data_IF_954503746583
#
_entry.id   IF_954503746583
#
_cell.length_a   1.000
_cell.length_b   1.000
_cell.length_c   1.000
_cell.angle_alpha   90.00
_cell.angle_beta   90.00
_cell.angle_gamma   90.00
#
_symmetry.space_group_name_H-M   'P 1'
#
loop_
_entity.id
_entity.type
_entity.pdbx_description
1 polymer ?
#
# COMPACT_ATOMS: atom_id res chain seq x y z
N UNK A 1 -35.75 4.50 2.61
CA UNK A 1 -35.40 4.43 1.37
C UNK A 1 -34.67 3.14 0.81
N UNK A 2 -34.75 2.70 -0.56
CA UNK A 2 -34.54 1.08 -0.55
C UNK A 2 -33.24 0.87 -0.96
N UNK A 3 -33.20 0.01 -0.14
CA UNK A 3 -31.74 -0.77 0.14
C UNK A 3 -30.61 -0.69 -0.54
N UNK A 4 -31.12 -0.72 -2.13
CA UNK A 4 -30.45 -0.38 -3.47
C UNK A 4 -29.37 0.65 -3.80
N UNK A 5 -30.33 1.41 -2.79
CA UNK A 5 -29.41 3.00 -2.63
C UNK A 5 -28.36 3.45 -1.71
N UNK A 6 -28.28 2.30 -0.72
CA UNK A 6 -27.23 2.38 0.00
C UNK A 6 -25.67 1.35 -0.11
N UNK A 7 -26.12 0.57 -1.38
CA UNK A 7 -25.47 -0.19 -1.69
C UNK A 7 -24.06 0.66 -2.93
N UNK A 8 -24.52 1.51 -3.44
CA UNK A 8 -23.82 2.86 -4.27
C UNK A 8 -22.56 3.43 -3.12
N UNK A 9 -23.31 3.84 -2.29
CA UNK A 9 -21.98 4.57 -1.00
C UNK A 9 -21.27 4.06 -0.66
N UNK A 10 -21.72 2.18 -0.06
CA UNK A 10 -21.08 1.39 0.53
C UNK A 10 -19.72 0.52 -0.18
N UNK A 11 -19.83 0.82 -1.64
CA UNK A 11 -18.74 0.12 -2.78
C UNK A 11 -17.84 1.57 -2.43
N UNK A 12 -18.71 2.84 -2.64
CA UNK A 12 -17.90 4.00 -2.70
C UNK A 12 -16.91 3.76 -1.44
N UNK A 13 -16.98 3.31 -0.29
CA UNK A 13 -16.81 3.33 0.95
C UNK A 13 -15.06 2.14 0.98
N UNK A 14 -15.86 1.08 0.44
CA UNK A 14 -15.33 0.11 0.10
C UNK A 14 -13.72 0.40 -0.82
N UNK A 15 -13.65 1.14 -1.63
CA UNK A 15 -12.66 1.86 -2.57
C UNK A 15 -12.36 2.52 -1.91
N UNK A 16 -12.57 3.34 -1.16
CA UNK A 16 -11.83 4.13 -0.33
C UNK A 16 -11.35 3.39 1.41
N UNK A 17 -11.63 2.34 1.08
CA UNK A 17 -10.79 1.89 2.92
C UNK A 17 -9.65 0.97 2.01
N UNK A 18 -9.63 0.54 0.57
CA UNK A 18 -8.84 -0.38 -0.48
C UNK A 18 -7.51 0.25 -0.66
N UNK A 19 -7.79 1.97 -1.12
CA UNK A 19 -7.24 2.72 -1.41
C UNK A 19 -5.54 2.68 -1.02
N UNK A 20 -5.29 2.61 0.38
CA UNK A 20 -3.73 2.97 0.88
C UNK A 20 -3.15 1.48 0.89
N UNK A 21 -4.25 0.66 1.10
CA UNK A 21 -3.21 -1.12 1.13
C UNK A 21 -3.08 -1.29 -0.08
N UNK A 22 -3.99 -0.65 -1.46
CA UNK A 22 -3.15 -1.19 -2.73
C UNK A 22 -2.17 -0.03 -3.56
N UNK A 23 -2.01 1.00 -2.55
CA UNK A 23 -0.86 2.07 -2.67
C UNK A 23 0.59 0.96 -2.60
N UNK A 24 0.84 0.85 -1.19
CA UNK A 24 1.65 -0.09 -0.65
C UNK A 24 1.50 -1.12 -0.82
N UNK A 25 0.72 -1.66 -1.40
CA UNK A 25 1.05 -3.48 -1.74
C UNK A 25 1.41 -3.28 -3.24
N UNK A 26 1.48 -1.91 -4.25
CA UNK A 26 1.79 -1.96 -5.14
C UNK A 26 3.27 -1.64 -5.31
N UNK A 27 3.61 -0.84 -4.27
CA UNK A 27 4.98 -0.18 -3.96
C UNK A 27 5.73 -2.07 -3.65
N UNK A 28 5.32 -2.67 -2.27
CA UNK A 28 6.06 -3.49 -2.36
C UNK A 28 6.16 -4.55 -3.15
N UNK A 29 5.33 -4.80 -3.89
CA UNK A 29 5.19 -5.91 -5.44
C UNK A 29 6.27 -5.77 -5.90
N UNK A 30 6.55 -4.28 -6.13
CA UNK A 30 7.77 -4.13 -6.77
C UNK A 30 9.08 -4.19 -6.63
N UNK A 31 9.15 -4.43 -5.27
CA UNK A 31 10.69 -3.84 -4.21
C UNK A 31 10.63 -5.70 -4.19
N UNK A 32 9.58 -6.23 -3.76
CA UNK A 32 9.84 -8.16 -3.84
C UNK A 32 10.28 -8.40 -5.11
N UNK A 33 9.91 -8.20 -6.24
CA UNK A 33 10.02 -8.21 -7.76
C UNK A 33 11.30 -8.09 -7.72
N UNK A 34 12.32 -7.06 -7.07
CA UNK A 34 13.48 -6.65 -7.23
C UNK A 34 14.44 -7.74 -6.67
N UNK A 35 13.97 -8.94 -5.69
CA UNK A 35 14.28 -9.40 -4.69
C UNK A 35 15.03 -9.12 -3.42
N UNK A 36 14.40 -7.95 -2.96
CA UNK A 36 14.13 -7.05 -1.81
C UNK A 36 12.68 -7.64 -0.80
N UNK A 37 13.36 -7.94 0.30
CA UNK A 37 11.79 -7.71 0.83
C UNK A 37 12.10 -6.32 2.49
N UNK A 38 10.99 -5.95 2.78
CA UNK A 38 10.77 -4.68 2.90
C UNK A 38 9.81 -4.84 4.56
N UNK A 39 10.12 -4.97 5.03
CA UNK A 39 9.15 -4.98 6.46
C UNK A 39 8.75 -3.85 7.06
N UNK A 40 9.67 -2.71 6.32
CA UNK A 40 9.97 -1.36 7.29
C UNK A 40 8.41 -0.04 6.01
N UNK A 41 7.53 -0.65 6.10
CA UNK A 41 6.05 -0.25 5.01
C UNK A 41 5.16 0.56 6.03
N UNK A 42 5.09 -0.25 7.14
CA UNK A 42 4.20 0.65 8.23
C UNK A 42 5.06 1.72 8.79
N UNK A 43 6.36 1.88 9.10
CA UNK A 43 6.68 3.33 9.05
C UNK A 43 6.81 3.99 8.03
N UNK A 44 7.34 3.80 7.05
CA UNK A 44 6.74 4.49 5.67
C UNK A 44 5.54 5.12 5.54
N UNK A 45 4.34 4.10 5.56
CA UNK A 45 3.23 4.87 5.75
C UNK A 45 2.61 6.05 6.43
N UNK A 46 3.34 5.74 7.46
CA UNK A 46 3.12 6.54 8.58
C UNK A 46 3.65 7.89 8.56
N UNK A 47 5.20 7.82 8.34
CA UNK A 47 5.86 9.18 8.02
C UNK A 47 5.25 9.57 6.86
N UNK A 48 5.13 8.98 5.93
CA UNK A 48 4.35 9.59 4.26
C UNK A 48 3.59 10.62 4.96
N UNK A 49 2.22 9.70 5.77
CA UNK A 49 0.49 10.42 6.46
C UNK A 49 1.20 11.61 7.41
N UNK A 50 2.54 11.77 8.22
CA UNK A 50 1.88 12.98 8.73
C UNK A 50 2.97 13.85 8.24
N UNK A 51 4.05 13.76 7.62
CA UNK A 51 4.41 14.50 6.76
C UNK A 51 3.76 15.62 5.23
N UNK A 52 3.02 14.05 4.50
CA UNK A 52 2.10 15.06 3.56
C UNK A 52 0.79 15.98 4.70
N UNK A 53 0.59 15.30 5.64
CA UNK A 53 -0.64 16.12 6.35
C UNK A 53 0.13 17.54 7.06
N UNK A 54 0.79 17.57 7.79
CA UNK A 54 1.40 18.96 7.91
C UNK A 54 2.03 19.75 6.86
N UNK A 55 2.39 19.73 5.94
CA UNK A 55 2.60 20.33 4.65
C UNK A 55 1.24 20.95 4.27
N UNK A 56 0.10 19.90 3.85
CA UNK A 56 -1.02 20.19 3.70
C UNK A 56 -1.89 21.47 4.27
N UNK A 57 -1.76 21.11 6.34
CA UNK A 57 -2.05 21.95 7.39
C UNK A 57 -1.28 23.19 6.71
N UNK A 58 -0.24 23.63 6.58
CA UNK A 58 0.54 24.45 6.48
C UNK A 58 0.68 25.44 5.12
N UNK A 59 0.27 24.64 3.69
CA UNK A 59 0.37 25.42 2.82
C UNK A 59 -1.18 25.28 2.09
N UNK A 60 -2.33 24.75 2.56
CA UNK A 60 -3.64 24.28 2.27
C UNK A 60 -3.53 23.46 1.10
N UNK A 61 -2.48 22.98 0.33
CA UNK A 61 -2.34 22.55 -1.00
C UNK A 61 -2.25 20.98 -0.73
N UNK A 62 -3.50 20.10 -1.04
CA UNK A 62 -3.67 18.97 -0.66
C UNK A 62 -2.46 18.37 -2.16
N UNK A 63 -2.10 18.85 -3.40
CA UNK A 63 -1.20 18.24 -4.17
C UNK A 63 0.31 18.48 -3.61
N UNK A 64 0.97 19.14 -3.12
CA UNK A 64 1.91 19.60 -2.54
C UNK A 64 1.92 18.63 -1.35
N UNK A 65 0.78 18.27 -0.22
CA UNK A 65 0.87 17.05 0.58
C UNK A 65 1.55 15.60 0.11
N UNK A 66 0.47 15.70 -0.75
CA UNK A 66 0.52 14.09 -1.20
C UNK A 66 2.24 13.84 -1.89
N UNK A 67 2.75 14.85 -2.65
CA UNK A 67 3.74 14.96 -3.26
C UNK A 67 5.22 14.87 -2.11
N UNK A 68 5.16 15.60 -0.89
CA UNK A 68 5.64 15.11 0.40
C UNK A 68 5.85 14.42 0.84
N UNK A 69 4.28 13.65 0.97
CA UNK A 69 4.78 12.34 1.68
C UNK A 69 4.86 11.48 0.87
N UNK A 70 4.80 11.30 -0.87
CA UNK A 70 5.92 10.41 -1.19
C UNK A 70 7.01 10.35 -1.25
N UNK A 71 7.92 11.49 -0.97
CA UNK A 71 9.23 12.03 -1.29
C UNK A 71 9.51 11.69 0.31
N UNK A 72 8.86 11.56 1.77
CA UNK A 72 8.85 11.57 2.65
C UNK A 72 9.14 10.13 2.98
N UNK A 73 8.27 9.46 2.62
CA UNK A 73 8.36 7.24 1.93
C UNK A 73 9.40 6.88 1.31
N UNK A 74 9.52 7.84 0.42
CA UNK A 74 11.03 7.06 -0.81
C UNK A 74 12.09 7.74 0.41
N UNK A 75 12.24 8.64 1.30
CA UNK A 75 13.40 9.13 2.12
C UNK A 75 13.42 8.52 3.45
N UNK A 76 12.42 7.60 3.83
CA UNK A 76 12.55 6.50 5.14
C UNK A 76 12.71 5.59 4.26
N UNK A 77 12.74 4.75 2.59
CA UNK A 77 12.73 3.70 2.34
C UNK A 77 14.44 4.22 1.73
N UNK A 78 15.00 4.87 1.63
CA UNK A 78 16.45 5.31 1.43
C UNK A 78 17.39 4.56 2.88
N UNK A 79 17.05 5.14 3.70
CA UNK A 79 17.71 4.50 5.47
C UNK A 79 17.62 2.82 4.82
N UNK A 80 16.55 2.30 4.90
CA UNK A 80 16.51 0.83 4.94
C UNK A 80 17.17 -0.07 3.53
N UNK A 81 17.00 1.29 2.53
CA UNK A 81 18.16 0.55 1.38
C UNK A 81 19.43 0.64 1.52
N UNK A 82 19.98 1.96 2.05
CA UNK A 82 21.36 1.92 2.69
C UNK A 82 21.92 1.06 3.50
N UNK A 83 21.42 0.36 4.35
CA UNK A 83 21.66 0.05 5.67
C UNK A 83 21.63 -1.84 4.92
N UNK A 84 20.61 -2.32 3.68
CA UNK A 84 20.17 -3.81 3.40
C UNK A 84 20.97 -4.02 2.29
N UNK A 85 21.28 -2.80 1.26
CA UNK A 85 21.83 -3.11 -0.07
C UNK A 85 23.39 -2.62 -0.04
N UNK A 86 23.80 -1.82 0.87
CA UNK A 86 25.22 -1.53 0.89
C UNK A 86 25.66 -1.80 2.45
N UNK A 87 25.59 -1.89 3.32
CA UNK A 87 25.84 -1.96 4.49
C UNK A 87 25.83 -4.06 5.24
N UNK A 88 25.11 -4.49 3.74
CA UNK A 88 24.36 -5.82 3.70
C UNK A 88 23.88 -6.37 5.52
N UNK A 89 23.07 -5.23 5.88
CA UNK A 89 22.40 -5.41 7.38
C UNK A 89 20.78 -6.94 6.72
N UNK A 90 20.59 -7.57 7.65
CA UNK A 90 19.36 -8.70 7.45
C UNK A 90 18.04 -7.33 7.18
N UNK A 91 17.67 -7.70 6.21
CA UNK A 91 16.48 -6.96 5.37
C UNK A 91 15.36 -7.16 6.58
N UNK A 92 15.26 -8.56 7.37
CA UNK A 92 13.93 -8.50 8.23
C UNK A 92 14.39 -7.71 9.43
N UNK A 93 15.22 -7.73 9.81
CA UNK A 93 16.07 -6.64 11.06
C UNK A 93 15.58 -5.65 10.74
N UNK A 94 16.01 -5.02 9.78
CA UNK A 94 16.33 -3.45 9.58
C UNK A 94 14.97 -3.01 9.27
N UNK A 95 13.76 -3.94 8.26
CA UNK A 95 12.64 -3.22 8.03
C UNK A 95 11.46 -3.73 9.65
N UNK A 96 12.02 -4.49 10.98
CA UNK A 96 11.22 -3.96 11.54
C UNK A 96 11.75 -2.78 12.44
N UNK A 97 13.02 -2.86 12.78
CA UNK A 97 13.38 -1.43 13.24
C UNK A 97 13.19 0.04 12.31
N UNK A 98 12.88 -0.24 11.51
CA UNK A 98 12.28 1.15 10.69
C UNK A 98 10.93 1.07 10.70
N UNK A 99 10.30 0.17 10.85
CA UNK A 99 8.57 0.37 11.43
C UNK A 99 8.30 0.75 12.37
N UNK A 100 9.78 0.29 13.72
CA UNK A 100 9.39 1.06 15.17
C UNK A 100 9.96 2.61 15.00
N UNK A 101 11.21 2.48 14.36
CA UNK A 101 11.29 3.93 14.21
C UNK A 101 10.42 4.94 13.19
N UNK A 102 9.28 4.61 12.51
CA UNK A 102 8.34 5.34 11.79
C UNK A 102 7.71 5.62 12.51
N UNK A 103 7.03 4.66 13.27
CA UNK A 103 5.61 4.42 14.52
C UNK A 103 6.40 5.96 15.34
N UNK A 104 7.85 5.95 16.20
CA UNK A 104 8.32 6.97 17.15
C UNK A 104 8.72 8.56 16.04
N UNK A 105 9.18 8.07 15.07
CA UNK A 105 9.17 9.15 13.86
C UNK A 105 8.19 10.21 13.77
N UNK A 106 6.78 9.09 13.35
CA UNK A 106 5.59 10.23 12.89
C UNK A 106 5.46 10.58 14.22
N UNK A 107 4.89 10.02 15.30
CA UNK A 107 4.33 10.30 16.83
C UNK A 107 5.15 11.65 17.08
N UNK A 108 6.22 11.98 16.78
CA UNK A 108 7.13 13.18 17.24
C UNK A 108 6.99 14.60 16.30
N UNK A 109 7.00 14.03 14.95
CA UNK A 109 6.41 14.98 14.14
C UNK A 109 5.42 15.60 14.06
N UNK A 110 4.50 14.35 14.57
CA UNK A 110 3.00 15.19 14.35
C UNK A 110 2.33 15.51 15.87
N UNK A 111 2.92 15.60 16.50
CA UNK A 111 2.57 16.00 18.03
C UNK A 111 1.41 17.30 17.98
N UNK A 112 2.11 18.43 17.24
CA UNK A 112 1.70 20.07 17.21
C UNK A 112 0.56 19.79 15.99
N UNK A 113 -0.13 18.51 15.25
CA UNK A 113 -0.89 18.21 14.56
C UNK A 113 -1.76 17.68 14.90
N UNK A 114 -1.88 17.10 15.75
CA UNK A 114 -3.13 16.27 16.76
C UNK A 114 -4.36 17.03 17.15
N UNK A 115 -5.51 16.73 16.12
CA UNK A 115 -6.70 16.93 16.47
C UNK A 115 -7.21 18.53 15.28
N UNK A 116 -6.67 18.65 14.54
CA UNK A 116 -6.47 19.63 13.28
C UNK A 116 -7.16 18.86 12.20
N UNK A 117 -8.55 19.50 11.93
CA UNK A 117 -9.59 18.40 10.98
C UNK A 117 -8.83 19.51 9.69
N UNK A 118 -8.53 18.37 8.70
CA UNK A 118 -8.40 19.36 7.32
C UNK A 118 -10.08 18.60 6.59
N UNK A 119 -10.22 19.52 5.28
CA UNK A 119 -10.77 19.35 4.27
C UNK A 119 -10.60 18.22 3.41
N UNK A 120 -11.33 17.22 3.32
CA UNK A 120 -11.14 15.94 2.30
C UNK A 120 -10.78 16.51 1.21
N UNK A 121 -10.61 15.27 0.43
CA UNK A 121 -10.38 15.61 -1.20
C UNK A 121 -11.77 15.88 -1.85
N UNK A 122 -11.77 16.45 -2.67
CA UNK A 122 -13.19 16.76 -3.55
C UNK A 122 -13.45 16.02 -4.49
N UNK A 123 -14.65 15.10 -3.88
CA UNK A 123 -14.98 13.88 -4.85
C UNK A 123 -15.16 14.58 -6.41
N UNK A 124 -14.99 13.67 -7.37
CA UNK A 124 -15.35 13.99 -8.61
C UNK A 124 -17.05 13.53 -8.65
N UNK A 125 -17.91 14.55 -9.36
CA UNK A 125 -19.52 14.46 -9.37
C UNK A 125 -19.40 14.65 -10.85
N UNK A 126 -20.00 14.02 -11.79
CA UNK A 126 -20.31 14.02 -12.82
C UNK A 126 -22.00 14.48 -13.09
N UNK A 127 -22.33 15.28 -13.22
CA UNK A 127 -24.36 15.44 -13.06
C UNK A 127 -24.55 14.42 -14.28
N UNK A 128 -25.72 13.54 -13.82
CA UNK A 128 -26.26 12.15 -14.27
C UNK A 128 -25.57 10.81 -14.53
N UNK A 129 -24.01 11.55 -14.00
CA UNK A 129 -23.23 9.93 -13.86
C UNK A 129 -23.26 9.59 -12.87
N UNK A 130 -22.80 10.27 -11.69
CA UNK A 130 -22.82 10.30 -10.06
C UNK A 130 -23.93 9.86 -9.74
N UNK A 131 -25.30 10.11 -10.26
CA UNK A 131 -26.66 10.26 -9.64
C UNK A 131 -26.98 8.58 -9.79
N UNK A 132 -26.63 7.93 -10.90
CA UNK A 132 -26.92 6.81 -11.14
C UNK A 132 -27.01 5.85 -9.85
N UNK A 133 -28.00 4.67 -9.33
CA UNK A 133 -27.81 4.01 -8.72
C UNK A 133 -26.88 3.15 -8.61
N UNK A 134 -26.68 2.52 -7.42
CA UNK A 134 -25.09 1.73 -7.19
C UNK A 134 -23.89 1.74 -8.34
N UNK A 135 -23.63 2.26 -9.51
CA UNK A 135 -22.88 2.31 -10.33
C UNK A 135 -22.53 3.69 -10.19
N UNK A 136 -23.32 4.80 -10.03
CA UNK A 136 -22.90 6.10 -10.36
C UNK A 136 -22.00 6.50 -9.08
N UNK A 137 -22.63 6.30 -7.72
CA UNK A 137 -20.94 7.12 -6.80
C UNK A 137 -20.57 5.61 -6.20
N UNK A 138 -20.79 4.58 -6.95
CA UNK A 138 -19.46 3.76 -6.62
C UNK A 138 -18.10 4.33 -7.76
N UNK A 139 -18.37 4.28 -9.31
CA UNK A 139 -17.67 5.20 -9.69
C UNK A 139 -17.27 6.32 -9.86
N UNK A 140 -17.88 6.87 -10.48
CA UNK A 140 -17.87 8.65 -10.35
C UNK A 140 -17.74 9.76 -9.47
N UNK A 141 -18.04 8.62 -7.97
CA UNK A 141 -18.39 9.57 -6.63
C UNK A 141 -16.81 9.59 -5.91
N UNK A 142 -15.88 8.99 -6.72
CA UNK A 142 -14.30 9.02 -5.94
C UNK A 142 -13.78 10.05 -5.97
N UNK A 143 -13.00 10.10 -4.98
CA UNK A 143 -11.75 11.30 -4.90
C UNK A 143 -10.32 10.87 -5.93
N UNK A 144 -9.40 11.73 -6.05
CA UNK A 144 -8.42 11.67 -7.23
C UNK A 144 -7.50 10.21 -7.01
N UNK A 145 -7.37 10.30 -5.87
CA UNK A 145 -6.19 9.43 -5.35
C UNK A 145 -6.86 7.71 -5.19
N UNK A 146 -8.02 7.60 -5.46
CA UNK A 146 -8.58 6.31 -5.79
C UNK A 146 -8.68 5.81 -7.34
N UNK A 147 -8.99 7.09 -7.94
CA UNK A 147 -8.42 6.39 -9.35
C UNK A 147 -7.15 6.28 -9.59
N UNK A 148 -6.11 7.25 -8.82
CA UNK A 148 -4.29 6.86 -9.12
C UNK A 148 -3.98 5.56 -8.51
N UNK A 149 -4.83 5.21 -7.90
CA UNK A 149 -4.75 4.09 -7.04
C UNK A 149 -4.48 2.77 -8.07
N UNK A 150 -6.32 2.58 -8.63
CA UNK A 150 -6.46 1.78 -9.17
C UNK A 150 -5.96 2.21 -11.26
N UNK A 151 -5.45 3.24 -11.08
CA UNK A 151 -4.20 3.43 -12.65
C UNK A 151 -3.09 2.89 -12.11
N UNK A 152 -2.17 3.13 -11.30
CA UNK A 152 -1.15 2.61 -10.99
C UNK A 152 -1.18 0.99 -11.01
N UNK A 153 -2.28 -0.24 -11.16
CA UNK A 153 -2.19 -1.50 -11.12
C UNK A 153 -1.49 -1.52 -12.59
N UNK A 154 -2.36 -0.92 -13.85
CA UNK A 154 -2.09 -1.55 -15.16
C UNK A 154 -0.83 -0.63 -14.96
N UNK A 155 -0.39 0.54 -14.63
CA UNK A 155 1.46 1.12 -14.87
C UNK A 155 2.11 0.42 -14.55
N UNK A 156 2.31 -0.49 -13.09
CA UNK A 156 3.01 -0.90 -12.70
C UNK A 156 2.82 -3.17 -13.82
N UNK A 157 1.70 -2.90 -13.99
CA UNK A 157 2.05 -4.73 -14.66
C UNK A 157 2.64 -4.46 -16.00
N UNK A 158 2.54 -2.99 -16.51
CA UNK A 158 3.18 -2.33 -18.00
C UNK A 158 4.69 -2.26 -17.80
N UNK A 159 4.90 -1.64 -16.51
CA UNK A 159 6.44 -1.51 -16.01
C UNK A 159 6.99 -2.75 -15.65
N UNK A 160 6.42 -3.65 -14.86
CA UNK A 160 6.34 -4.76 -15.12
C UNK A 160 7.03 -6.20 -16.13
N UNK A 161 5.92 -6.10 -16.51
CA UNK A 161 5.78 -7.27 -17.89
C UNK A 161 6.20 -6.98 -19.20
N UNK A 162 6.37 -5.35 -19.52
CA UNK A 162 6.09 -4.83 -21.28
C UNK A 162 7.27 -3.98 -21.12
N UNK A 163 8.05 -3.81 -20.12
CA UNK A 163 9.28 -2.48 -20.33
C UNK A 163 10.28 -2.99 -20.48
N UNK A 164 11.46 -3.31 -20.99
CA UNK A 164 12.92 -3.53 -20.53
C UNK A 164 13.27 -3.12 -19.16
N UNK A 165 13.12 -2.16 -18.07
CA UNK A 165 13.10 -1.83 -17.24
C UNK A 165 12.83 -3.00 -16.23
N UNK A 166 11.12 -3.30 -16.37
CA UNK A 166 10.66 -4.30 -16.05
C UNK A 166 11.23 -5.54 -15.85
N UNK A 167 11.60 -6.09 -17.00
CA UNK A 167 12.35 -6.82 -17.46
C UNK A 167 13.66 -7.50 -16.53
N UNK A 168 14.06 -6.16 -16.70
CA UNK A 168 15.90 -6.20 -15.87
C UNK A 168 15.70 -6.59 -14.49
N UNK A 169 14.82 -5.33 -13.96
CA UNK A 169 14.27 -5.75 -12.40
C UNK A 169 13.79 -7.02 -11.73
N UNK A 170 12.81 -7.96 -12.81
CA UNK A 170 12.34 -9.21 -12.71
C UNK A 170 13.55 -10.01 -12.55
N UNK A 171 14.89 -10.02 -13.64
CA UNK A 171 15.96 -10.58 -13.53
C UNK A 171 16.55 -10.51 -12.46
N UNK A 172 17.05 -9.38 -12.29
CA UNK A 172 17.59 -9.49 -10.68
C UNK A 172 16.77 -10.16 -9.73
N UNK A 173 15.63 -9.74 -9.70
CA UNK A 173 14.87 -10.80 -8.36
C UNK A 173 15.06 -12.32 -8.56
N UNK A 174 15.08 -12.80 -9.78
CA UNK A 174 15.01 -13.79 -10.33
C UNK A 174 16.39 -14.51 -9.79
N UNK A 175 17.45 -14.24 -10.49
CA UNK A 175 18.52 -14.06 -10.20
C UNK A 175 19.85 -13.57 -10.64
N UNK A 176 20.71 -12.48 -9.33
CA UNK A 176 20.80 -11.69 -8.95
C UNK A 176 22.98 -11.20 -9.99
N UNK A 177 23.02 -12.81 -10.03
CA UNK A 177 24.58 -12.82 -10.02
C UNK A 177 24.62 -13.50 -11.45
N UNK A 178 23.49 -14.00 -11.68
CA UNK A 178 23.78 -13.73 -13.67
C UNK A 178 23.52 -12.75 -13.85
N UNK A 179 22.42 -11.30 -13.36
CA UNK A 179 22.53 -10.51 -13.81
C UNK A 179 23.32 -9.31 -13.94
N UNK A 180 23.85 -9.47 -13.03
CA UNK A 180 25.35 -9.00 -12.19
C UNK A 180 26.79 -9.27 -13.69
N UNK A 181 26.71 -10.80 -14.06
CA UNK A 181 27.70 -11.40 -14.76
C UNK A 181 27.08 -10.85 -16.02
N UNK A 182 26.44 -10.38 -16.37
CA UNK A 182 25.60 -9.56 -17.89
C UNK A 182 25.68 -8.48 -18.11
N UNK A 183 26.41 -7.51 -16.59
CA UNK A 183 26.63 -6.31 -16.66
C UNK A 183 25.82 -5.40 -15.65
N UNK A 184 24.72 -5.87 -15.62
CA UNK A 184 23.79 -5.12 -14.82
C UNK A 184 23.81 -4.37 -13.18
N UNK A 185 23.44 -2.94 -13.14
CA UNK A 185 24.15 -2.78 -11.93
C UNK A 185 22.64 -3.13 -10.50
N UNK A 186 22.86 -4.15 -10.20
CA UNK A 186 22.41 -4.93 -9.33
C UNK A 186 21.47 -4.09 -8.14
N UNK A 187 22.45 -3.49 -7.30
CA UNK A 187 22.39 -2.35 -6.17
C UNK A 187 21.47 -1.23 -6.60
N UNK A 188 21.78 -0.81 -8.27
CA UNK A 188 21.25 0.31 -8.68
C UNK A 188 19.52 0.22 -8.21
N UNK A 189 19.66 -0.85 -9.29
CA UNK A 189 18.15 -1.26 -9.53
C UNK A 189 17.10 -1.81 -8.07
N UNK A 190 18.00 -2.73 -7.30
CA UNK A 190 16.86 -2.71 -5.85
C UNK A 190 17.04 -1.81 -5.29
N UNK A 191 17.78 -0.45 -5.41
CA UNK A 191 17.67 0.66 -4.64
C UNK A 191 16.25 1.55 -5.12
N UNK A 192 16.31 1.87 -5.98
CA UNK A 192 14.99 2.58 -6.79
C UNK A 192 13.92 1.51 -6.52
N UNK A 193 14.04 0.70 -6.96
CA UNK A 193 12.57 -0.36 -6.45
C UNK A 193 12.60 -0.05 -5.23
N UNK A 194 13.14 0.03 -3.92
CA UNK A 194 12.71 0.28 -2.60
C UNK A 194 12.50 1.79 -1.95
N UNK A 195 12.84 2.51 -3.09
CA UNK A 195 13.03 4.15 -3.04
C UNK A 195 10.61 4.15 -3.75
N UNK A 196 10.83 3.11 -4.78
CA UNK A 196 9.65 3.68 -5.48
C UNK A 196 8.27 2.96 -4.46
N UNK A 197 9.45 1.69 -3.48
CA UNK A 197 8.23 0.98 -2.56
C UNK A 197 7.69 1.78 -1.67
N UNK A 198 8.97 3.13 -1.13
CA UNK A 198 8.72 3.83 0.25
C UNK A 198 7.53 5.18 -0.18
N UNK A 199 7.87 5.23 -1.48
CA UNK A 199 7.38 6.25 -2.23
C UNK A 199 5.38 6.05 -2.14
N UNK A 200 5.19 4.72 -2.70
CA UNK A 200 4.05 4.59 -2.57
C UNK A 200 3.53 4.11 -0.98
N UNK A 201 4.10 3.49 -0.39
CA UNK A 201 3.91 3.74 0.98
C UNK A 201 3.26 4.74 1.68
N UNK A 202 4.17 5.99 1.19
CA UNK A 202 4.00 7.53 1.75
C UNK A 202 2.71 7.67 1.10
N UNK A 203 2.44 7.62 -0.05
CA UNK A 203 0.90 7.98 -0.35
C UNK A 203 -0.01 7.52 0.05
N UNK A 204 -0.15 6.30 0.27
CA UNK A 204 -1.03 5.23 0.66
C UNK A 204 -0.95 5.79 2.78
N UNK A 205 0.01 5.82 3.10
CA UNK A 205 -0.28 6.95 4.15
C UNK A 205 -0.91 8.79 4.47
N UNK A 206 -0.38 9.02 3.25
CA UNK A 206 -1.22 10.70 3.18
C UNK A 206 -2.45 10.47 2.69
N UNK A 207 -2.79 9.56 2.06
CA UNK A 207 -4.38 9.27 2.17
C UNK A 207 -4.68 8.89 3.19
N UNK A 208 -4.54 8.11 4.28
CA UNK A 208 -5.35 7.76 5.22
C UNK A 208 -5.15 9.07 6.18
N UNK A 209 -4.77 10.16 6.14
CA UNK A 209 -4.41 11.05 7.12
C UNK A 209 -5.19 12.49 6.41
N UNK A 210 -4.76 12.72 4.82
CA UNK A 210 -5.63 13.55 4.53
C UNK A 210 -7.22 13.29 3.56
N UNK A 211 -7.46 12.34 3.53
CA UNK A 211 -8.70 11.98 2.77
C UNK A 211 -9.73 11.22 3.64
N UNK A 212 -9.51 9.78 3.65
CA UNK A 212 -9.87 8.54 4.84
C UNK A 212 -10.21 9.35 5.93
N UNK A 213 -9.72 9.39 6.81
CA UNK A 213 -9.49 10.18 8.01
C UNK A 213 -9.28 11.28 7.98
N UNK A 214 -9.77 12.14 7.45
CA UNK A 214 -8.56 13.79 7.21
C UNK A 214 -8.31 14.90 8.59
N UNK A 215 -7.29 13.63 9.73
CA UNK A 215 -6.93 14.17 10.20
C UNK A 215 -5.75 13.06 10.86
N UNK A 216 -5.10 14.30 11.73
CA UNK A 216 -3.79 13.22 12.31
C UNK A 216 -4.05 12.50 13.11
N UNK A 217 -3.28 11.39 13.38
CA UNK A 217 -4.10 10.51 14.89
C UNK A 217 -2.18 9.68 14.56
N UNK A 218 -1.94 9.68 15.99
CA UNK A 218 -0.67 8.75 15.99
C UNK A 218 -1.08 6.99 15.60
N UNK A 219 -0.16 6.46 14.87
CA UNK A 219 -0.72 4.85 14.50
C UNK A 219 -1.74 4.89 14.03
N UNK A 220 -2.43 5.80 13.19
CA UNK A 220 -3.31 5.91 12.34
C UNK A 220 -3.85 4.41 10.66
N UNK A 221 -2.24 4.11 10.39
CA UNK A 221 -2.06 2.85 9.77
C UNK A 221 -2.39 1.35 10.43
N UNK A 222 -2.51 1.31 11.83
CA UNK A 222 -3.05 0.46 12.13
C UNK A 222 -3.24 -1.04 12.07
N UNK A 223 -1.71 -1.30 11.50
CA UNK A 223 -1.12 -2.59 11.03
C UNK A 223 -1.77 -2.55 9.23
N UNK A 224 -2.28 -1.38 8.53
CA UNK A 224 -2.71 -1.67 7.09
C UNK A 224 -1.11 -1.99 6.37
N UNK A 225 0.17 -1.70 6.29
CA UNK A 225 1.44 -1.89 6.07
C UNK A 225 1.72 -3.44 6.11
N UNK A 226 1.48 -3.70 7.68
CA UNK A 226 1.28 -5.18 7.34
C UNK A 226 0.31 -5.99 6.34
N UNK A 227 -0.83 -5.95 6.58
CA UNK A 227 -1.67 -6.61 5.43
C UNK A 227 -1.36 -6.14 4.36
N UNK A 228 -0.43 -4.78 3.79
CA UNK A 228 -0.02 -4.88 2.23
C UNK A 228 0.75 -6.15 2.17
N UNK A 229 1.75 -6.13 2.89
CA UNK A 229 2.57 -7.54 2.64
C UNK A 229 2.19 -8.63 2.45
N UNK A 230 1.17 -8.55 3.15
CA UNK A 230 0.49 -10.21 3.28
C UNK A 230 0.13 -10.42 1.49
N UNK A 231 -0.77 -9.43 1.64
CA UNK A 231 -1.27 -8.74 0.26
C UNK A 231 -0.56 -9.66 -0.86
N UNK A 232 0.97 -8.86 -0.95
CA UNK A 232 1.89 -8.83 -1.98
C UNK A 232 1.96 -10.54 -2.26
N UNK A 233 2.36 -11.39 -1.35
CA UNK A 233 2.25 -12.67 -1.40
C UNK A 233 0.74 -13.31 -1.59
N UNK A 234 -0.21 -12.59 -1.61
CA UNK A 234 -1.76 -13.48 -1.57
C UNK A 234 -1.86 -13.29 -2.97
N UNK A 235 -1.36 -12.24 -3.62
CA UNK A 235 -1.82 -11.48 -4.95
C UNK A 235 -0.72 -12.43 -6.07
N UNK A 236 0.79 -13.53 -5.40
CA UNK A 236 1.31 -14.35 -5.84
C UNK A 236 2.37 -13.16 -6.79
N UNK A 237 2.48 -12.00 -6.07
CA UNK A 237 3.26 -11.07 -6.99
C UNK A 237 2.53 -10.52 -8.10
N UNK A 238 1.07 -10.60 -8.18
CA UNK A 238 0.74 -10.30 -9.54
C UNK A 238 0.04 -9.14 -9.34
N UNK A 239 -0.32 -7.60 -10.09
CA UNK A 239 -0.76 -6.41 -9.78
C UNK A 239 -2.15 -6.57 -9.80
N UNK A 240 -2.35 -7.07 -10.79
CA UNK A 240 -4.22 -7.10 -10.77
C UNK A 240 -4.90 -8.28 -9.62
N UNK A 241 -4.14 -9.19 -9.22
CA UNK A 241 -4.38 -10.28 -7.57
C UNK A 241 -4.11 -8.96 -6.44
N UNK A 242 -2.90 -8.46 -6.54
CA UNK A 242 -3.00 -7.23 -5.64
C UNK A 242 -4.09 -6.12 -5.32
N UNK A 243 -4.79 -5.60 -6.27
CA UNK A 243 -6.30 -5.05 -6.51
C UNK A 243 -7.35 -5.78 -5.68
N UNK A 244 -7.43 -6.85 -6.55
CA UNK A 244 -8.73 -7.62 -5.89
C UNK A 244 -8.33 -8.02 -4.39
N UNK A 245 -7.10 -8.50 -4.27
CA UNK A 245 -7.04 -8.87 -2.53
C UNK A 245 -7.72 -7.09 -1.75
N UNK A 246 -6.56 -6.19 -2.26
CA UNK A 246 -7.18 -4.75 -1.76
C UNK A 246 -8.46 -4.50 -1.53
N UNK A 247 -9.48 -4.52 -2.37
CA UNK A 247 -10.77 -4.67 -2.37
C UNK A 247 -11.49 -5.52 -1.66
N UNK A 248 -10.89 -6.77 -1.61
CA UNK A 248 -11.68 -7.84 -0.92
C UNK A 248 -11.73 -7.56 1.22
N UNK A 249 -9.68 -6.77 1.06
CA UNK A 249 -10.17 -6.04 2.63
C UNK A 249 -10.60 -4.75 2.97
N UNK A 250 -10.54 -3.86 2.17
CA UNK A 250 -11.58 -3.01 2.08
C UNK A 250 -13.15 -3.18 2.17
N UNK A 251 -13.23 -4.01 1.41
CA UNK A 251 -15.07 -4.37 1.44
C UNK A 251 -15.29 -4.85 3.06
N UNK A 252 -14.22 -6.41 3.25
CA UNK A 252 -14.40 -6.36 4.24
C UNK A 252 -14.91 -5.86 5.91
N UNK A 253 -13.61 -4.90 6.03
CA UNK A 253 -13.43 -3.65 7.01
C UNK A 253 -15.14 -2.79 7.15
N UNK A 254 -15.59 -2.12 5.68
CA UNK A 254 -16.52 -0.79 5.42
C UNK A 254 -18.06 -1.88 6.03
N UNK A 255 -17.86 -3.52 5.47
CA UNK A 255 -19.21 -4.49 5.75
C UNK A 255 -18.92 -4.30 6.85
N UNK A 256 -18.36 -4.56 7.99
CA UNK A 256 -17.89 -4.80 9.40
C UNK A 256 -18.60 -3.72 10.19
N UNK A 257 -18.24 -1.96 9.82
CA UNK A 257 -19.03 -1.19 10.08
C UNK A 257 -20.31 -0.62 9.63
N UNK A 258 -20.98 -1.38 8.43
CA UNK A 258 -21.96 -1.30 8.02
C UNK A 258 -23.07 -1.69 9.34
N UNK A 259 -22.73 -3.20 9.23
CA UNK A 259 -23.14 -4.03 9.77
C UNK A 259 -23.86 -3.39 11.54
N UNK A 260 -22.57 -3.44 12.20
CA UNK A 260 -22.59 -2.83 13.23
C UNK A 260 -23.71 -1.67 13.47
N UNK A 261 -23.47 -0.70 12.45
CA UNK A 261 -24.19 0.67 12.29
C UNK A 261 -25.57 0.04 12.50
N UNK A 262 -25.98 -0.89 11.60
CA UNK A 262 -27.60 -1.57 11.32
C UNK A 262 -27.69 -1.89 12.85
N UNK A 263 -27.38 -2.01 13.69
CA UNK A 263 -28.20 -2.64 15.49
C UNK A 263 -28.34 -4.46 15.37
N UNK A 264 -27.53 -5.03 13.95
CA UNK A 264 -28.04 -6.26 14.34
C UNK A 264 -27.30 -6.57 15.40
N UNK A 265 -28.06 -7.11 16.34
CA UNK A 265 -27.49 -7.95 17.56
C UNK A 265 -26.13 -9.35 17.67
N UNK A 266 -25.41 -8.50 16.69
CA UNK A 266 -24.06 -9.73 16.61
C UNK A 266 -22.90 -9.30 17.59
N UNK A 267 -21.99 -9.91 18.21
CA UNK A 267 -21.52 -9.29 18.87
C UNK A 267 -20.21 -8.64 18.09
N UNK A 268 -19.72 -7.39 18.35
CA UNK A 268 -18.56 -6.79 17.75
C UNK A 268 -17.69 -7.37 17.68
N UNK A 269 -17.16 -8.19 18.66
CA UNK A 269 -15.60 -9.02 18.42
C UNK A 269 -15.80 -9.68 17.50
N UNK A 270 -17.05 -10.74 17.49
CA UNK A 270 -17.54 -11.66 16.18
C UNK A 270 -17.18 -11.33 14.56
N UNK A 271 -17.89 -9.71 14.67
CA UNK A 271 -17.37 -8.42 13.42
C UNK A 271 -15.67 -8.30 13.33
N UNK A 272 -15.88 -7.96 14.22
CA UNK A 272 -13.97 -7.64 14.20
C UNK A 272 -12.92 -8.96 13.46
N UNK A 273 -13.72 -10.05 13.74
CA UNK A 273 -12.97 -11.14 13.22
C UNK A 273 -12.86 -11.14 12.07
N UNK A 274 -13.89 -10.85 11.24
CA UNK A 274 -13.94 -11.31 9.88
C UNK A 274 -13.42 -10.97 8.83
N UNK A 275 -12.41 -9.96 9.05
CA UNK A 275 -10.82 -9.59 8.09
C UNK A 275 -10.39 -10.67 8.47
N UNK A 276 -9.94 -10.93 9.77
CA UNK A 276 -9.22 -12.21 9.82
C UNK A 276 -9.49 -13.15 8.82
N UNK A 277 -10.90 -13.72 9.77
CA UNK A 277 -11.17 -15.23 8.69
C UNK A 277 -11.23 -15.04 7.53
N UNK A 278 -11.65 -13.82 6.59
CA UNK A 278 -11.51 -13.50 4.99
C UNK A 278 -10.12 -13.97 4.40
N UNK A 279 -9.28 -13.35 5.57
CA UNK A 279 -7.34 -13.46 5.30
C UNK A 279 -7.36 -14.60 5.42
N UNK A 280 -7.79 -16.29 6.27
CA UNK A 280 -7.40 -17.73 6.45
C UNK A 280 -8.09 -18.18 5.19
N UNK A 281 -8.92 -17.93 5.04
CA UNK A 281 -9.68 -18.12 3.57
C UNK A 281 -9.29 -18.22 2.31
N UNK A 282 -8.75 -17.17 2.42
CA UNK A 282 -8.06 -16.63 1.29
C UNK A 282 -6.43 -17.19 1.09
N UNK A 283 -5.87 -17.38 2.25
CA UNK A 283 -4.92 -17.97 2.29
C UNK A 283 -5.04 -19.53 1.75
N UNK A 284 -6.02 -20.24 2.21
CA UNK A 284 -6.47 -21.68 2.36
C UNK A 284 -6.70 -21.72 0.93
N UNK A 285 -7.50 -20.97 0.14
CA UNK A 285 -7.71 -21.22 -1.27
C UNK A 285 -6.26 -21.30 -1.93
N UNK A 286 -5.91 -20.62 -1.81
CA UNK A 286 -4.60 -19.91 -2.66
C UNK A 286 -3.15 -21.08 -2.39
N UNK A 287 -3.03 -21.11 -1.12
CA UNK A 287 -1.78 -22.57 -0.35
C UNK A 287 -2.21 -23.51 -1.22
N UNK A 288 -3.55 -23.75 -1.62
CA UNK A 288 -3.48 -25.10 -2.31
C UNK A 288 -2.81 -25.44 -3.53
N UNK A 289 -2.28 -24.41 -3.93
CA UNK A 289 -1.45 -24.58 -5.05
C UNK A 289 -0.08 -23.78 -5.18
N UNK A 290 0.87 -24.34 -4.20
CA UNK A 290 1.88 -24.76 -4.00
C UNK A 290 2.90 -23.92 -5.35
N UNK A 291 2.86 -24.95 -6.22
CA UNK A 291 3.11 -25.13 -7.63
C UNK A 291 3.39 -23.56 -8.38
N UNK A 292 1.69 -22.26 -8.21
CA UNK A 292 1.94 -21.42 -8.34
C UNK A 292 2.33 -20.13 -7.66
N UNK A 293 2.70 -20.21 -6.11
CA UNK A 293 3.53 -19.67 -6.02
C UNK A 293 4.89 -19.91 -5.71
N UNK A 294 5.60 -20.60 -6.16
CA UNK A 294 6.91 -20.89 -6.08
C UNK A 294 7.67 -20.13 -7.64
N UNK A 295 6.17 -20.38 -8.36
CA UNK A 295 6.59 -19.40 -9.74
C UNK A 295 6.92 -18.62 -10.07
N UNK A 296 6.04 -18.04 -9.24
CA UNK A 296 5.76 -16.25 -8.82
C UNK A 296 6.35 -15.62 -8.09
N UNK A 297 7.39 -16.39 -7.16
CA UNK A 297 8.04 -15.88 -6.36
C UNK A 297 9.47 -15.46 -6.77
N UNK A 298 10.05 -14.24 -6.24
CA UNK A 298 11.62 -13.92 -6.67
C UNK A 298 12.40 -15.45 -6.18
N UNK A 299 13.38 -15.98 -6.81
CA UNK A 299 14.17 -16.80 -6.70
C UNK A 299 15.12 -15.91 -5.63
N UNK A 300 15.80 -15.00 -5.40
CA UNK A 300 16.60 -14.13 -4.94
C UNK A 300 15.75 -12.89 -3.47
N UNK A 301 14.61 -13.37 -3.25
CA UNK A 301 13.92 -12.80 -2.46
C UNK A 301 14.63 -12.33 -1.31
N UNK A 302 14.66 -11.93 -0.77
CA UNK A 302 15.79 -11.44 1.11
C UNK A 302 17.18 -12.31 1.25
N UNK A 303 17.62 -12.65 -0.27
CA UNK A 303 19.12 -12.66 -0.21
C UNK A 303 19.61 -11.48 -0.40
N UNK A 304 20.96 -11.40 0.48
CA UNK A 304 21.89 -10.37 0.26
C UNK A 304 22.46 -10.75 -0.67
N UNK A 305 23.14 -9.69 -1.57
CA UNK A 305 23.75 -9.61 -2.82
C UNK A 305 25.23 -8.80 -2.72
N UNK A 306 26.38 -10.02 -2.51
CA UNK A 306 27.63 -9.19 -3.14
C UNK A 306 27.92 -9.12 -4.78
N UNK A 307 28.83 -8.37 -4.75
CA UNK A 307 29.16 -7.92 -6.48
C UNK A 307 30.53 -8.41 -6.09
N UNK A 308 31.12 -9.06 -5.53
CA UNK A 308 32.23 -9.53 -5.57
C UNK A 308 32.53 -11.06 -4.81
N UNK A 309 31.16 -11.66 -4.92
CA UNK A 309 31.17 -13.29 -4.28
C UNK A 309 30.62 -14.10 -5.70
#
# INVERSE_FOLDING_TARGET
MTDLALIGPILAAMFAAATPLLFAALGELVVEKSGVLNLGVEGMMLVGAVCGFAVTVQTGSATTGFLVAALAGAATASLFAVLTLFLLANQVATGLALTLFGVGLSALIGQGFVGIPLDGLPKLYIPGLTDLPVVGQAVFGQDVMVYLAVAAVPLVHLFLYRTRVGLVLRAVGENHTAAHALGYKVLRIRFLAVLFGGAMAGLGGAFLSMDYTPMWAENMTSGRGWIALALVVFATWKPARAMLGAWLFGGVTILQLHVQGLGIDVPSQLLSMLPYLATVLVLVLISRDVARIRLNAPACLGKLFHPDA
#
